data_IF_545677870807
#
_entry.id   IF_545677870807
#
_cell.length_a   1.000
_cell.length_b   1.000
_cell.length_c   1.000
_cell.angle_alpha   90.00
_cell.angle_beta   90.00
_cell.angle_gamma   90.00
#
_symmetry.space_group_name_H-M   'P 1'
#
loop_
_entity.id
_entity.type
_entity.pdbx_description
1 polymer ?
#
# COMPACT_ATOMS: atom_id res chain seq x y z
N UNK A 1 -20.05 -26.53 -19.47
CA UNK A 1 -19.36 -25.16 -18.85
C UNK A 1 -18.16 -25.87 -19.09
N UNK A 2 -16.89 -24.62 -20.60
CA UNK A 2 -16.26 -25.20 -20.70
C UNK A 2 -14.71 -24.74 -20.19
N UNK A 3 -13.57 -25.53 -20.53
CA UNK A 3 -12.24 -25.97 -20.36
C UNK A 3 -11.33 -24.55 -20.23
N UNK A 4 -12.02 -23.40 -20.47
CA UNK A 4 -11.06 -21.90 -20.25
C UNK A 4 -11.72 -21.10 -19.05
N UNK A 5 -12.30 -21.54 -18.22
CA UNK A 5 -11.95 -20.87 -16.84
C UNK A 5 -11.55 -20.97 -15.21
N UNK A 6 -10.85 -21.95 -15.74
CA UNK A 6 -9.88 -22.42 -14.94
C UNK A 6 -8.06 -21.88 -14.83
N UNK A 7 -8.31 -20.46 -15.83
CA UNK A 7 -6.73 -20.54 -15.70
C UNK A 7 -6.48 -18.58 -15.76
N UNK A 8 -7.23 -18.46 -14.35
CA UNK A 8 -7.23 -16.69 -14.12
C UNK A 8 -6.81 -16.30 -12.75
N UNK A 9 -7.48 -17.24 -11.45
CA UNK A 9 -7.11 -17.30 -10.21
C UNK A 9 -5.53 -17.55 -9.71
N UNK A 10 -5.08 -16.55 -8.80
CA UNK A 10 -3.83 -16.91 -7.84
C UNK A 10 -2.78 -15.97 -8.65
N UNK A 11 -3.00 -14.52 -8.82
CA UNK A 11 -2.13 -13.49 -8.34
C UNK A 11 -3.16 -12.22 -7.37
N UNK A 12 -3.57 -12.78 -6.38
CA UNK A 12 -4.20 -12.03 -5.58
C UNK A 12 -3.43 -11.81 -4.67
N UNK A 13 -3.28 -10.76 -4.06
CA UNK A 13 -2.55 -10.06 -3.13
C UNK A 13 -2.91 -10.96 -1.56
N UNK A 14 -1.94 -11.52 -1.50
CA UNK A 14 -1.99 -11.57 -0.65
C UNK A 14 -2.63 -10.59 1.04
N UNK A 15 -3.38 -10.97 1.87
CA UNK A 15 -3.45 -10.24 3.13
C UNK A 15 -2.71 -10.50 3.81
N UNK A 16 -2.32 -9.75 4.44
CA UNK A 16 -0.97 -9.81 5.86
C UNK A 16 -1.47 -8.95 7.10
N UNK A 17 -1.70 -9.94 8.27
CA UNK A 17 -2.08 -9.52 9.72
C UNK A 17 -1.14 -9.17 10.17
N UNK A 18 0.49 -9.76 9.95
CA UNK A 18 1.59 -9.09 10.48
C UNK A 18 2.51 -9.04 9.34
N UNK A 19 3.72 -8.12 9.66
CA UNK A 19 4.80 -8.29 8.73
C UNK A 19 5.00 -9.35 8.14
N UNK A 20 5.26 -9.36 6.53
CA UNK A 20 5.31 -10.70 6.09
C UNK A 20 6.93 -10.51 5.36
N UNK A 21 7.65 -9.87 6.00
CA UNK A 21 9.16 -9.76 5.43
C UNK A 21 10.54 -9.30 6.48
N UNK A 22 9.74 -9.94 8.11
CA UNK A 22 10.78 -10.20 8.70
C UNK A 22 11.48 -11.26 8.84
N UNK A 23 12.80 -10.95 8.11
CA UNK A 23 14.00 -12.19 7.91
C UNK A 23 14.11 -12.67 9.40
N UNK A 24 13.70 -12.40 10.12
CA UNK A 24 14.36 -12.28 11.29
C UNK A 24 13.04 -13.51 12.11
N UNK A 25 12.04 -13.64 11.28
CA UNK A 25 11.11 -14.47 12.27
C UNK A 25 11.66 -16.01 11.99
N UNK A 26 11.82 -16.62 10.78
CA UNK A 26 11.85 -17.83 10.00
C UNK A 26 13.47 -18.31 10.54
N UNK A 27 13.39 -19.07 11.86
CA UNK A 27 14.45 -20.02 11.78
C UNK A 27 14.68 -21.14 11.00
N UNK A 28 16.20 -21.84 10.43
CA UNK A 28 15.81 -23.07 9.97
C UNK A 28 15.36 -23.81 10.86
N UNK A 29 15.22 -24.04 12.18
CA UNK A 29 14.05 -24.81 13.23
C UNK A 29 12.82 -24.99 12.51
N UNK A 30 12.58 -24.43 11.79
CA UNK A 30 10.97 -23.71 11.59
C UNK A 30 10.66 -24.77 10.30
N UNK A 31 11.58 -24.70 9.03
CA UNK A 31 11.66 -25.59 8.24
C UNK A 31 11.29 -27.35 8.45
N UNK A 32 12.25 -27.80 9.96
CA UNK A 32 11.98 -28.60 10.23
C UNK A 32 10.67 -29.26 10.68
N UNK A 33 9.93 -28.39 11.54
CA UNK A 33 8.99 -28.17 12.30
C UNK A 33 7.49 -28.81 11.05
N UNK A 34 7.78 -28.18 9.54
CA UNK A 34 6.81 -28.26 8.54
C UNK A 34 7.32 -29.57 8.07
N UNK A 35 8.25 -30.65 8.22
CA UNK A 35 8.48 -31.71 7.89
C UNK A 35 7.59 -32.67 8.92
N UNK A 36 7.32 -32.44 10.17
CA UNK A 36 6.42 -33.05 11.06
C UNK A 36 5.33 -32.74 11.29
N UNK A 37 4.83 -31.74 10.76
CA UNK A 37 3.22 -31.05 10.92
C UNK A 37 2.54 -31.72 9.86
N UNK A 38 3.47 -31.48 8.64
CA UNK A 38 2.91 -32.39 6.81
C UNK A 38 2.87 -34.05 6.69
N UNK A 39 3.85 -34.67 7.89
CA UNK A 39 4.44 -35.72 7.85
C UNK A 39 5.10 -36.39 6.65
N UNK A 40 5.38 -35.71 5.82
CA UNK A 40 6.47 -35.32 4.65
C UNK A 40 7.56 -35.77 4.77
N UNK A 41 8.50 -36.37 3.68
CA UNK A 41 10.09 -37.04 3.80
C UNK A 41 10.41 -35.74 3.00
N UNK A 42 9.83 -35.48 1.85
CA UNK A 42 10.68 -34.17 1.22
C UNK A 42 9.47 -32.64 1.05
N UNK A 43 10.38 -31.74 1.11
CA UNK A 43 9.59 -30.63 0.07
C UNK A 43 10.54 -29.80 -0.78
N UNK A 44 9.53 -29.68 -1.67
CA UNK A 44 9.92 -28.71 -2.91
C UNK A 44 10.16 -27.52 -2.72
N UNK A 45 11.29 -27.21 -2.79
CA UNK A 45 11.75 -25.27 -3.06
C UNK A 45 10.74 -24.45 -3.86
N UNK A 46 10.55 -23.88 -4.14
CA UNK A 46 9.72 -23.15 -5.64
C UNK A 46 9.94 -21.61 -5.38
N UNK A 47 10.18 -21.04 -6.50
CA UNK A 47 10.06 -19.38 -6.69
C UNK A 47 9.37 -18.97 -6.47
N UNK A 48 9.37 -17.27 -6.15
CA UNK A 48 8.07 -16.59 -6.69
C UNK A 48 6.87 -17.18 -7.65
N UNK A 49 7.65 -17.08 -9.05
CA UNK A 49 7.26 -17.67 -10.42
C UNK A 49 6.91 -19.26 -10.62
N UNK A 50 6.63 -19.97 -9.36
CA UNK A 50 6.36 -21.48 -9.57
C UNK A 50 7.73 -22.10 -9.77
N UNK A 51 8.83 -21.68 -10.30
CA UNK A 51 9.86 -22.57 -10.74
C UNK A 51 10.43 -23.61 -9.43
N UNK A 52 10.38 -24.80 -9.93
CA UNK A 52 11.23 -25.31 -8.61
C UNK A 52 12.76 -25.43 -8.68
N UNK A 53 13.12 -24.92 -7.56
CA UNK A 53 14.36 -24.34 -7.21
C UNK A 53 15.28 -25.90 -6.79
N UNK A 54 14.82 -26.54 -6.13
CA UNK A 54 15.34 -27.88 -5.45
C UNK A 54 14.68 -28.33 -4.60
N UNK A 55 14.60 -29.70 -4.11
CA UNK A 55 13.93 -30.69 -2.88
C UNK A 55 14.86 -30.78 -1.57
N UNK A 56 14.16 -30.32 -0.39
CA UNK A 56 14.59 -30.64 0.47
C UNK A 56 14.36 -32.38 0.98
N UNK A 57 14.87 -33.11 1.58
CA UNK A 57 15.08 -34.19 2.53
C UNK A 57 15.66 -34.22 3.74
N UNK A 58 13.82 -34.50 4.37
CA UNK A 58 13.81 -34.36 5.86
C UNK A 58 15.30 -35.11 6.87
N UNK A 59 16.15 -36.12 6.16
CA UNK A 59 17.38 -36.34 6.57
C UNK A 59 18.22 -35.57 6.46
N UNK A 60 18.48 -34.74 5.83
CA UNK A 60 19.66 -33.90 5.16
C UNK A 60 19.28 -32.94 6.20
N UNK A 61 18.41 -32.25 6.32
CA UNK A 61 18.06 -31.02 7.26
C UNK A 61 17.94 -31.18 8.69
N UNK A 62 17.69 -32.52 9.01
CA UNK A 62 18.05 -32.88 10.41
C UNK A 62 19.55 -33.16 11.07
N UNK A 63 20.40 -33.81 9.58
CA UNK A 63 21.92 -33.90 9.62
C UNK A 63 22.46 -32.33 10.11
N UNK A 64 21.80 -31.65 8.93
CA UNK A 64 22.51 -29.94 9.39
C UNK A 64 22.18 -29.15 10.65
N UNK A 65 21.20 -29.63 11.30
CA UNK A 65 20.67 -29.08 12.32
C UNK A 65 20.88 -29.40 13.34
N UNK A 66 22.00 -30.72 13.21
CA UNK A 66 22.25 -31.24 14.81
C UNK A 66 24.18 -30.28 14.66
N UNK A 67 24.43 -29.77 13.68
CA UNK A 67 25.34 -28.40 14.03
C UNK A 67 25.18 -27.48 14.16
N UNK A 68 24.19 -27.14 15.56
CA UNK A 68 23.46 -25.95 16.26
C UNK A 68 24.67 -24.45 16.14
N UNK A 69 25.42 -24.14 15.94
CA UNK A 69 26.21 -23.28 16.56
C UNK A 69 26.85 -23.03 14.89
N UNK A 70 26.68 -23.58 13.80
CA UNK A 70 26.84 -23.10 12.18
C UNK A 70 25.55 -22.82 11.87
N UNK A 71 24.40 -23.42 12.14
CA UNK A 71 23.14 -23.30 11.76
C UNK A 71 22.50 -21.44 12.44
N UNK A 72 22.68 -21.55 13.56
CA UNK A 72 22.30 -19.97 14.61
C UNK A 72 22.73 -19.37 13.52
N UNK A 73 24.18 -18.85 12.53
CA UNK A 73 24.53 -17.77 12.15
C UNK A 73 24.51 -17.86 10.70
N UNK A 74 23.62 -18.94 10.02
CA UNK A 74 23.10 -18.92 8.83
C UNK A 74 22.16 -18.25 8.55
N UNK A 75 21.61 -17.28 7.66
CA UNK A 75 20.18 -17.04 7.28
C UNK A 75 19.48 -18.09 6.28
N UNK A 76 17.93 -18.07 6.68
CA UNK A 76 17.31 -19.14 6.21
C UNK A 76 17.40 -19.00 4.61
N UNK A 77 17.40 -18.16 3.64
CA UNK A 77 17.64 -18.16 2.53
C UNK A 77 18.68 -18.70 1.96
N UNK A 78 20.28 -18.64 2.51
CA UNK A 78 21.53 -19.66 2.46
C UNK A 78 21.31 -20.56 2.92
N UNK A 79 20.68 -21.59 3.80
CA UNK A 79 20.22 -22.26 4.70
C UNK A 79 19.66 -23.53 3.64
N UNK A 80 18.45 -22.78 3.34
CA UNK A 80 17.28 -23.59 2.07
C UNK A 80 18.24 -23.95 1.03
N UNK A 81 18.66 -22.83 0.55
CA UNK A 81 19.49 -22.85 -0.81
C UNK A 81 21.00 -24.04 -0.95
N UNK A 82 21.48 -23.93 0.02
CA UNK A 82 22.64 -25.06 0.25
C UNK A 82 21.89 -26.22 0.29
N UNK A 83 20.53 -26.56 0.87
CA UNK A 83 20.10 -27.65 1.06
C UNK A 83 19.33 -28.45 0.21
N UNK A 84 18.75 -27.70 -0.41
CA UNK A 84 17.76 -27.84 -1.69
C UNK A 84 18.52 -28.22 -3.17
N UNK A 85 18.17 -29.91 -2.97
CA UNK A 85 19.00 -30.68 -3.74
C UNK A 85 18.63 -30.67 -5.45
N UNK A 86 18.93 -30.55 -6.57
CA UNK A 86 18.11 -31.08 -7.55
C UNK A 86 18.46 -32.81 -7.49
N UNK A 87 16.89 -33.30 -8.10
CA UNK A 87 16.42 -34.61 -7.78
C UNK A 87 15.99 -35.30 -9.36
N UNK A 88 16.20 -36.15 -10.24
CA UNK A 88 15.89 -36.38 -10.97
C UNK A 88 14.38 -37.29 -11.03
N UNK A 89 14.35 -37.41 -12.24
CA UNK A 89 12.91 -38.30 -12.11
C UNK A 89 13.22 -39.47 -11.08
N UNK A 90 14.21 -40.72 -11.16
CA UNK A 90 14.53 -41.39 -11.19
C UNK A 90 14.57 -41.33 -9.36
N UNK A 91 14.99 -40.43 -9.10
CA UNK A 91 15.16 -40.06 -7.58
C UNK A 91 14.25 -40.03 -6.66
N UNK A 92 12.58 -39.42 -7.78
CA UNK A 92 11.29 -39.37 -7.17
C UNK A 92 10.49 -40.45 -7.18
N UNK A 93 10.96 -41.62 -7.67
CA UNK A 93 9.95 -42.73 -7.67
C UNK A 93 9.53 -43.31 -6.18
N UNK A 94 10.74 -43.33 -5.31
CA UNK A 94 10.17 -44.12 -4.01
C UNK A 94 9.21 -42.74 -3.40
N UNK A 95 8.82 -41.81 -3.92
CA UNK A 95 7.96 -40.70 -3.07
C UNK A 95 6.76 -40.85 -3.89
N UNK A 96 7.02 -41.51 -5.17
CA UNK A 96 5.89 -41.51 -5.80
C UNK A 96 3.88 -41.89 -5.10
N UNK A 97 4.38 -42.53 -4.06
CA UNK A 97 2.76 -42.80 -3.00
C UNK A 97 2.52 -41.63 -2.64
N UNK A 98 3.15 -40.69 -2.43
CA UNK A 98 2.51 -39.50 -2.26
C UNK A 98 2.05 -38.33 -2.93
N UNK A 99 0.52 -38.32 -2.60
CA UNK A 99 -0.75 -37.57 -3.59
C UNK A 99 0.03 -35.63 -3.87
N UNK A 100 -0.19 -35.20 -2.55
CA UNK A 100 0.44 -33.66 -2.51
C UNK A 100 1.96 -33.75 -1.80
N UNK A 101 2.51 -32.82 -1.97
CA UNK A 101 3.70 -32.20 -1.30
C UNK A 101 3.08 -30.75 -1.06
N UNK A 102 4.03 -30.36 0.09
CA UNK A 102 3.65 -28.83 0.51
C UNK A 102 5.16 -28.39 -0.01
N UNK A 103 4.93 -27.08 -0.50
CA UNK A 103 5.79 -25.57 -1.28
C UNK A 103 6.26 -24.94 -0.17
N UNK A 104 7.53 -24.84 -0.25
CA UNK A 104 8.17 -23.46 0.34
C UNK A 104 8.67 -22.85 -0.81
N UNK A 105 9.00 -21.40 -0.19
CA UNK A 105 9.74 -20.59 -1.16
C UNK A 105 11.41 -20.47 -0.06
N UNK A 106 12.69 -20.04 -0.99
CA UNK A 106 13.60 -20.41 -0.14
C UNK A 106 14.03 -19.54 1.44
N UNK A 107 12.72 -18.84 2.32
CA UNK A 107 12.54 -17.94 3.03
C UNK A 107 11.86 -19.27 4.43
N UNK A 108 11.41 -20.33 3.60
CA UNK A 108 10.87 -21.34 4.15
C UNK A 108 9.15 -21.15 4.60
N UNK A 109 8.47 -20.31 3.65
CA UNK A 109 7.41 -19.93 3.74
C UNK A 109 6.64 -20.41 3.01
N UNK A 110 5.42 -21.24 3.46
CA UNK A 110 4.46 -22.12 2.72
C UNK A 110 4.09 -21.22 1.46
N UNK A 111 3.85 -21.70 0.54
CA UNK A 111 3.42 -21.46 -0.99
C UNK A 111 2.11 -22.20 -1.39
N UNK A 112 1.79 -23.09 -0.72
CA UNK A 112 0.63 -23.96 -0.82
C UNK A 112 0.83 -25.60 -1.23
N UNK A 113 0.03 -26.21 -1.99
CA UNK A 113 0.62 -27.86 -2.44
C UNK A 113 0.61 -27.99 -3.70
N UNK A 114 1.55 -28.67 -3.83
CA UNK A 114 1.83 -29.40 -5.15
C UNK A 114 1.45 -31.03 -5.74
N UNK A 115 0.81 -31.18 -6.87
CA UNK A 115 0.59 -32.62 -6.42
C UNK A 115 1.44 -33.40 -7.36
N UNK A 116 1.80 -34.78 -7.16
CA UNK A 116 2.64 -35.44 -7.56
C UNK A 116 2.89 -34.96 -8.84
N UNK A 117 2.06 -34.99 -9.71
CA UNK A 117 2.42 -34.92 -11.56
C UNK A 117 3.14 -33.45 -11.49
N UNK A 118 2.53 -32.44 -11.08
CA UNK A 118 3.28 -31.02 -10.89
C UNK A 118 4.59 -31.43 -10.66
N UNK A 119 4.94 -31.45 -9.28
CA UNK A 119 6.34 -31.75 -8.65
C UNK A 119 7.53 -32.61 -9.70
N UNK A 120 6.84 -34.08 -10.48
CA UNK A 120 7.59 -34.70 -11.59
C UNK A 120 7.54 -34.07 -12.81
N UNK A 121 6.53 -33.14 -13.27
CA UNK A 121 7.06 -32.53 -14.44
C UNK A 121 7.84 -31.51 -13.93
N UNK A 122 7.56 -30.68 -13.32
CA UNK A 122 8.90 -29.75 -12.56
C UNK A 122 10.25 -30.49 -12.88
N UNK A 123 10.75 -31.05 -12.55
CA UNK A 123 12.10 -31.90 -12.00
C UNK A 123 12.43 -32.13 -13.45
N UNK A 124 11.18 -32.79 -14.65
CA UNK A 124 11.82 -32.93 -15.91
C UNK A 124 11.94 -31.86 -16.66
N UNK A 125 11.37 -30.26 -16.31
CA UNK A 125 11.50 -29.37 -16.78
C UNK A 125 12.92 -28.45 -16.36
N UNK A 126 13.53 -28.94 -15.36
CA UNK A 126 14.26 -28.04 -14.46
C UNK A 126 15.73 -28.27 -15.30
N UNK A 127 16.04 -28.95 -16.25
CA UNK A 127 16.50 -29.30 -16.96
C UNK A 127 17.64 -28.30 -18.18
N UNK A 128 16.75 -27.15 -18.15
CA UNK A 128 17.11 -25.85 -18.99
C UNK A 128 17.32 -24.57 -17.92
N UNK A 129 16.72 -24.37 -16.56
CA UNK A 129 16.87 -23.47 -16.03
C UNK A 129 18.04 -23.71 -14.93
N UNK A 130 18.04 -22.09 -15.43
CA UNK A 130 19.46 -21.71 -14.29
C UNK A 130 18.78 -20.96 -13.24
N UNK A 131 18.79 -21.88 -12.34
CA UNK A 131 18.17 -21.61 -10.73
C UNK A 131 19.09 -20.90 -10.11
N UNK A 132 20.40 -20.68 -10.55
CA UNK A 132 21.49 -19.69 -9.48
C UNK A 132 20.91 -18.11 -9.75
N UNK A 133 20.55 -17.78 -11.11
CA UNK A 133 20.04 -16.57 -11.56
C UNK A 133 18.41 -16.23 -10.99
N UNK A 134 17.91 -17.46 -10.81
CA UNK A 134 16.41 -17.28 -10.70
C UNK A 134 16.17 -17.10 -8.74
N UNK A 135 17.25 -17.68 -7.99
CA UNK A 135 17.62 -17.70 -6.91
C UNK A 135 18.13 -15.89 -6.44
N UNK A 136 19.14 -15.64 -7.49
CA UNK A 136 19.83 -14.45 -7.07
C UNK A 136 18.95 -13.17 -7.23
N UNK A 137 17.73 -13.54 -8.58
CA UNK A 137 16.66 -12.73 -9.11
C UNK A 137 15.81 -12.69 -7.87
N UNK A 138 14.96 -13.49 -7.08
CA UNK A 138 14.53 -13.30 -6.28
C UNK A 138 14.89 -12.78 -4.83
N UNK A 139 16.31 -13.11 -4.51
CA UNK A 139 16.74 -12.19 -3.68
C UNK A 139 16.90 -10.65 -3.75
N UNK A 140 17.17 -10.10 -5.28
CA UNK A 140 17.18 -8.99 -5.31
C UNK A 140 15.99 -8.11 -5.28
N UNK A 141 14.74 -9.15 -5.98
CA UNK A 141 13.36 -8.98 -6.20
C UNK A 141 13.25 -8.21 -4.60
N UNK A 142 13.31 -9.08 -3.65
CA UNK A 142 13.18 -8.71 -2.21
C UNK A 142 13.90 -8.13 -1.12
N UNK A 143 14.81 -7.85 -1.63
CA UNK A 143 16.05 -6.96 -1.41
C UNK A 143 15.26 -5.20 -1.65
N UNK A 144 14.85 -5.32 -2.77
CA UNK A 144 13.77 -3.93 -3.44
C UNK A 144 12.60 -4.08 -2.70
N UNK A 145 11.89 -5.00 -2.42
CA UNK A 145 10.70 -5.06 -1.51
C UNK A 145 10.53 -4.37 -0.44
N UNK A 146 12.02 -4.76 -0.11
CA UNK A 146 12.24 -4.05 1.96
C UNK A 146 12.86 -2.81 1.18
N UNK A 147 14.14 -2.67 0.51
CA UNK A 147 13.84 -0.79 0.47
C UNK A 147 12.74 -0.01 0.56
N UNK A 148 12.01 -0.67 -0.48
CA UNK A 148 10.75 0.37 -1.04
C UNK A 148 9.80 0.36 0.56
N UNK A 149 9.50 -0.68 0.86
CA UNK A 149 8.96 -0.65 2.98
C UNK A 149 10.15 0.45 3.25
N UNK A 150 11.11 0.54 3.47
CA UNK A 150 11.64 1.20 4.50
C UNK A 150 11.59 2.61 3.85
N UNK A 151 11.84 2.69 3.13
CA UNK A 151 10.89 4.54 1.47
C UNK A 151 10.43 4.61 2.49
N UNK A 152 9.18 3.42 2.11
CA UNK A 152 7.66 4.29 2.65
C UNK A 152 7.42 4.11 4.00
N UNK A 153 8.15 3.61 4.67
CA UNK A 153 8.38 3.65 6.30
C UNK A 153 8.36 5.08 6.88
N UNK A 154 9.85 5.57 6.06
CA UNK A 154 10.45 7.18 6.16
C UNK A 154 9.60 8.18 5.50
N UNK A 155 8.85 7.93 4.90
CA UNK A 155 7.99 9.21 4.23
C UNK A 155 7.60 9.68 5.62
N UNK A 156 7.77 10.93 5.95
CA UNK A 156 7.31 12.01 6.80
C UNK A 156 5.43 12.26 6.68
N UNK A 157 4.80 11.80 6.79
CA UNK A 157 3.34 11.69 6.42
C UNK A 157 2.52 10.30 6.67
N UNK A 158 1.46 10.27 7.14
CA UNK A 158 0.49 8.97 7.31
C UNK A 158 -0.06 8.37 5.82
N UNK A 159 0.58 7.32 5.43
CA UNK A 159 0.31 6.63 4.48
C UNK A 159 -0.51 5.28 4.21
N UNK A 160 -1.68 5.37 3.73
CA UNK A 160 -2.54 3.94 3.48
C UNK A 160 -2.97 3.70 2.18
N UNK A 161 -2.57 2.53 1.93
CA UNK A 161 -3.18 1.86 0.41
C UNK A 161 -4.06 0.89 0.54
N UNK A 162 -4.55 0.74 -0.72
CA UNK A 162 -5.78 -0.22 -0.88
C UNK A 162 -5.88 -0.86 -2.24
N UNK A 163 -5.88 -1.56 -2.58
CA UNK A 163 -6.04 -2.65 -4.27
C UNK A 163 -7.17 -2.38 -4.71
N UNK A 164 -8.01 -2.68 -5.97
CA UNK A 164 -8.56 -2.63 -6.67
C UNK A 164 -9.75 -2.86 -5.67
N UNK A 165 -9.91 -4.06 -5.17
CA UNK A 165 -11.32 -4.37 -4.53
C UNK A 165 -11.14 -3.65 -2.99
N UNK A 166 -10.66 -2.82 -2.34
CA UNK A 166 -10.73 -1.78 -1.67
C UNK A 166 -10.18 -2.79 0.07
N UNK A 167 -9.28 -3.54 -0.41
CA UNK A 167 -8.73 -4.18 0.77
C UNK A 167 -7.03 -3.71 1.22
N UNK A 168 -7.14 -3.57 2.36
CA UNK A 168 -5.48 -3.05 2.65
C UNK A 168 -4.56 -3.76 2.25
N UNK A 169 -3.75 -2.71 1.59
CA UNK A 169 -2.00 -3.47 1.24
C UNK A 169 -0.65 -3.40 2.17
N UNK A 170 -1.10 -1.96 2.62
CA UNK A 170 0.13 -1.11 3.16
C UNK A 170 -0.25 0.16 3.91
N UNK A 171 0.39 0.37 5.69
CA UNK A 171 0.16 1.44 5.85
C UNK A 171 1.62 1.69 6.79
N UNK A 172 1.73 2.88 6.85
CA UNK A 172 3.30 2.85 7.93
C UNK A 172 2.97 3.72 9.17
N UNK A 173 3.97 3.80 10.24
CA UNK A 173 3.63 4.23 11.53
C UNK A 173 3.06 5.66 11.78
N UNK A 174 3.38 6.68 10.94
CA UNK A 174 2.78 7.64 10.76
C UNK A 174 0.66 7.31 10.29
N UNK A 175 0.62 6.33 9.73
CA UNK A 175 -0.79 6.36 10.17
C UNK A 175 -1.31 5.53 10.99
N UNK A 176 -0.72 4.87 11.57
CA UNK A 176 -1.16 4.06 12.60
C UNK A 176 -0.77 5.03 13.98
N UNK A 177 -0.38 6.31 14.33
CA UNK A 177 -0.36 7.14 15.18
C UNK A 177 -1.27 7.95 15.47
N UNK A 178 -2.27 8.09 14.12
CA UNK A 178 -2.87 9.22 13.36
C UNK A 178 -4.82 8.25 14.20
N UNK A 179 -4.38 6.74 14.26
CA UNK A 179 -5.77 5.84 13.95
C UNK A 179 -5.47 5.65 15.96
N UNK A 180 -4.69 5.63 16.34
CA UNK A 180 -4.05 5.71 18.00
C UNK A 180 -4.47 6.49 18.31
N UNK A 181 -4.23 7.72 18.23
CA UNK A 181 -4.77 9.01 18.53
C UNK A 181 -6.11 9.00 18.04
N UNK A 182 -7.16 8.31 17.51
CA UNK A 182 -8.28 8.42 17.06
C UNK A 182 -9.09 7.43 17.90
N UNK A 183 -8.63 6.56 18.19
CA UNK A 183 -9.57 5.17 18.40
C UNK A 183 -9.15 4.68 20.16
N UNK A 184 -7.76 5.17 20.00
CA UNK A 184 -6.77 4.34 21.31
C UNK A 184 -6.81 2.84 21.18
N UNK A 185 -7.13 2.52 19.88
CA UNK A 185 -6.77 0.96 19.81
C UNK A 185 -5.99 0.76 18.54
N UNK A 186 -5.19 -0.70 18.42
CA UNK A 186 -4.27 -1.03 17.32
C UNK A 186 -5.83 -0.78 16.19
N UNK A 187 -4.72 -0.54 15.45
CA UNK A 187 -5.40 -0.65 13.80
C UNK A 187 -6.16 -1.93 13.68
N UNK A 188 -7.28 -1.56 13.47
CA UNK A 188 -8.75 -2.86 12.83
C UNK A 188 -8.65 -2.39 11.63
N UNK A 189 -7.95 -3.29 10.49
CA UNK A 189 -7.98 -3.32 9.21
C UNK A 189 -9.65 -3.51 8.21
N UNK A 190 -10.30 -4.35 9.13
CA UNK A 190 -11.39 -4.48 8.67
C UNK A 190 -12.32 -2.93 9.01
N UNK A 191 -12.69 -2.74 10.08
CA UNK A 191 -13.00 -1.00 10.03
C UNK A 191 -12.49 -0.03 8.75
N UNK A 192 -11.35 -0.40 8.61
CA UNK A 192 -10.56 1.01 8.09
C UNK A 192 -10.93 0.29 6.50
N UNK A 193 -11.36 -0.37 5.37
CA UNK A 193 -11.62 -0.86 4.50
C UNK A 193 -12.89 -0.50 4.09
N UNK A 194 -13.83 -0.73 5.29
CA UNK A 194 -15.56 -0.18 5.58
C UNK A 194 -15.52 1.41 5.59
N UNK A 195 -14.67 1.99 6.32
CA UNK A 195 -14.52 3.63 6.28
C UNK A 195 -14.02 3.97 5.27
N UNK A 196 -12.72 3.44 4.45
CA UNK A 196 -12.50 4.25 3.21
C UNK A 196 -13.41 3.75 1.91
N UNK A 197 -14.10 2.99 1.91
CA UNK A 197 -15.35 2.35 1.43
C UNK A 197 -16.77 3.21 1.39
N UNK A 198 -17.34 3.58 2.48
CA UNK A 198 -18.33 4.25 2.40
C UNK A 198 -18.12 5.90 1.83
N UNK A 199 -18.91 5.60 0.95
CA UNK A 199 -19.10 7.19 0.39
C UNK A 199 -20.00 8.46 0.89
N UNK A 200 -20.36 7.96 2.17
CA UNK A 200 -21.21 8.98 3.10
C UNK A 200 -20.56 9.51 4.34
N UNK A 201 -19.36 8.69 4.51
CA UNK A 201 -18.20 8.99 5.61
C UNK A 201 -17.52 10.05 4.64
N UNK A 202 -17.32 9.68 3.64
CA UNK A 202 -15.72 10.50 2.68
C UNK A 202 -16.69 12.07 1.95
N UNK A 203 -16.31 12.39 2.51
CA UNK A 203 -16.72 13.81 1.57
C UNK A 203 -15.45 14.38 0.76
N UNK A 204 -15.95 14.73 -0.50
CA UNK A 204 -15.47 14.95 -1.54
C UNK A 204 -15.27 16.86 -1.32
N UNK A 205 -13.66 17.04 -1.07
CA UNK A 205 -13.43 18.77 -0.98
C UNK A 205 -12.86 19.00 -2.08
N UNK A 206 -13.03 19.81 -3.36
CA UNK A 206 -12.44 20.31 -4.38
C UNK A 206 -11.65 22.00 -3.54
N UNK A 207 -10.55 21.93 -3.32
CA UNK A 207 -9.74 22.99 -2.82
C UNK A 207 -9.90 23.72 -4.47
N UNK A 208 -10.09 24.90 -4.47
CA UNK A 208 -10.30 26.35 -4.91
C UNK A 208 -9.37 26.30 -6.12
N UNK A 209 -8.04 25.68 -6.69
CA UNK A 209 -6.98 26.05 -7.38
C UNK A 209 -6.22 24.09 -7.84
N UNK A 210 -6.39 24.50 -8.79
CA UNK A 210 -5.96 23.30 -10.17
C UNK A 210 -5.86 22.30 -9.52
N UNK A 211 -7.25 21.44 -9.42
CA UNK A 211 -7.04 20.00 -9.90
C UNK A 211 -6.87 19.23 -8.45
N UNK A 212 -6.70 19.05 -7.75
CA UNK A 212 -6.52 18.37 -6.36
C UNK A 212 -7.54 18.41 -5.67
N UNK A 213 -8.21 17.07 -5.48
CA UNK A 213 -8.87 16.49 -5.03
C UNK A 213 -8.81 15.72 -3.49
N UNK A 214 -9.42 16.46 -3.11
CA UNK A 214 -8.89 15.66 -1.52
C UNK A 214 -10.25 15.59 -1.00
N UNK A 215 -10.54 14.26 0.54
CA UNK A 215 -11.38 13.72 0.82
C UNK A 215 -11.55 14.33 2.30
N UNK A 216 -12.43 14.29 3.19
CA UNK A 216 -12.48 14.30 4.33
C UNK A 216 -13.50 13.18 4.82
N UNK A 217 -12.46 12.40 5.57
CA UNK A 217 -13.69 11.00 6.48
C UNK A 217 -13.48 11.97 8.12
N UNK A 218 -15.32 11.52 8.27
CA UNK A 218 -15.71 12.22 9.19
C UNK A 218 -15.94 12.00 10.70
N UNK A 219 -15.82 10.15 10.08
CA UNK A 219 -15.21 9.04 11.91
C UNK A 219 -14.18 9.30 11.68
N UNK A 220 -12.81 9.24 11.35
CA UNK A 220 -11.12 9.43 11.39
C UNK A 220 -10.81 10.91 11.75
N UNK A 221 -11.66 11.73 11.05
CA UNK A 221 -11.45 13.15 11.02
C UNK A 221 -9.99 13.69 10.53
N UNK A 222 -9.82 13.43 9.38
CA UNK A 222 -8.72 13.30 8.43
C UNK A 222 -8.84 13.89 6.91
N UNK A 223 -7.88 14.66 6.50
CA UNK A 223 -8.27 14.88 5.34
C UNK A 223 -7.30 14.16 4.48
N UNK A 224 -7.54 13.60 3.36
CA UNK A 224 -6.59 12.88 2.89
C UNK A 224 -7.58 12.97 1.11
N UNK A 225 -5.57 12.67 0.40
CA UNK A 225 -5.62 12.92 -1.38
C UNK A 225 -5.59 10.74 -1.47
N UNK A 226 -6.30 10.82 -2.56
CA UNK A 226 -6.35 9.68 -3.45
C UNK A 226 -5.40 9.54 -4.71
N UNK A 227 -4.68 8.79 -4.64
CA UNK A 227 -3.79 8.99 -5.83
C UNK A 227 -3.93 7.38 -6.22
N UNK A 228 -4.38 6.86 -7.80
CA UNK A 228 -4.49 5.86 -8.58
C UNK A 228 -3.11 5.41 -8.39
N UNK A 229 -2.61 3.99 -7.91
CA UNK A 229 -1.57 3.31 -8.51
C UNK A 229 -1.90 2.61 -9.88
N UNK A 230 -1.22 2.79 -10.66
CA UNK A 230 -0.72 2.59 -12.02
C UNK A 230 0.66 1.25 -11.99
N UNK A 231 -0.19 0.29 -12.98
CA UNK A 231 0.92 -0.75 -13.16
C UNK A 231 0.75 -0.85 -14.46
N UNK A 232 1.66 -0.34 -14.80
CA UNK A 232 1.13 0.21 -16.98
C UNK A 232 0.00 0.59 -17.35
N UNK A 233 -0.66 0.14 -17.97
CA UNK A 233 -1.86 0.77 -17.93
C UNK A 233 -3.47 0.78 -17.23
N UNK A 234 -3.10 -0.17 -16.28
CA UNK A 234 -3.51 -0.95 -15.35
C UNK A 234 -3.85 -0.18 -14.12
N UNK A 235 -4.98 -0.02 -13.81
CA UNK A 235 -5.07 0.76 -12.11
C UNK A 235 -5.00 -0.38 -11.43
N UNK A 236 -3.92 -0.78 -10.25
CA UNK A 236 -3.62 -1.43 -9.30
C UNK A 236 -4.93 -1.31 -7.72
N UNK A 237 -4.96 0.06 -8.00
CA UNK A 237 -5.30 0.66 -6.27
C UNK A 237 -4.97 1.66 -6.33
N UNK A 238 -5.20 2.71 -4.93
CA UNK A 238 -5.03 3.84 -4.79
C UNK A 238 -4.33 3.94 -3.66
N UNK A 239 -2.71 4.87 -3.65
CA UNK A 239 -2.37 5.29 -2.28
C UNK A 239 -2.98 6.57 -1.55
N UNK A 240 -3.34 6.52 -0.33
CA UNK A 240 -3.98 7.38 0.30
C UNK A 240 -2.77 8.00 1.27
N UNK A 241 -3.05 9.24 1.11
CA UNK A 241 -2.07 10.03 1.81
C UNK A 241 -2.98 11.26 2.73
N UNK A 242 -2.69 10.85 3.93
CA UNK A 242 -3.81 11.19 5.24
C UNK A 242 -2.63 12.43 5.72
N UNK A 243 -3.76 13.63 5.89
CA UNK A 243 -2.92 14.89 6.79
C UNK A 243 -4.70 14.98 7.82
N UNK A 244 -3.43 14.64 9.35
CA UNK A 244 -4.10 15.34 10.29
C UNK A 244 -4.97 16.58 9.94
N UNK A 245 -4.45 17.25 9.49
CA UNK A 245 -5.53 19.08 9.17
C UNK A 245 -4.35 19.47 7.18
N UNK A 246 -5.54 19.80 6.72
CA UNK A 246 -5.21 20.71 5.83
C UNK A 246 -4.27 21.86 6.71
N UNK A 247 -3.44 22.32 6.08
CA UNK A 247 -2.12 23.42 7.25
C UNK A 247 -3.51 24.37 7.54
N UNK A 248 -3.49 25.02 8.73
CA UNK A 248 -4.39 25.47 9.00
C UNK A 248 -6.07 25.27 9.74
N UNK A 249 -6.74 25.31 10.37
CA UNK A 249 -7.86 25.90 10.37
C UNK A 249 -8.61 26.64 9.18
N UNK A 250 -9.28 26.34 8.71
CA UNK A 250 -10.12 26.99 7.51
C UNK A 250 -10.84 27.90 8.53
N UNK A 251 -10.18 29.15 9.34
CA UNK A 251 -10.70 29.78 9.25
C UNK A 251 -10.98 30.93 8.07
N UNK A 252 -11.51 30.99 7.26
CA UNK A 252 -11.89 31.63 6.25
C UNK A 252 -11.25 32.78 5.88
N UNK A 253 -9.72 32.46 5.36
CA UNK A 253 -8.92 34.00 5.12
C UNK A 253 -8.59 34.71 4.24
N UNK A 254 -9.13 35.86 4.75
CA UNK A 254 -9.23 36.73 3.76
C UNK A 254 -7.73 37.57 3.48
N UNK A 255 -6.74 37.38 2.61
CA UNK A 255 -5.42 38.13 2.48
C UNK A 255 -5.24 39.13 2.97
N UNK A 256 -4.71 39.40 4.15
CA UNK A 256 -4.74 40.69 4.79
C UNK A 256 -5.71 41.23 5.69
N UNK A 257 -6.72 40.16 6.36
CA UNK A 257 -7.41 40.34 7.36
C UNK A 257 -7.03 39.63 8.40
N UNK A 258 -6.75 40.22 9.17
CA UNK A 258 -7.41 39.01 10.89
C UNK A 258 -8.73 38.85 11.66
N UNK A 259 -9.29 37.96 11.54
CA UNK A 259 -10.85 37.40 11.63
C UNK A 259 -10.83 37.02 12.94
N UNK A 260 -9.60 36.90 14.06
CA UNK A 260 -10.12 36.71 15.59
C UNK A 260 -10.58 37.73 15.55
N UNK A 261 -11.86 37.53 17.10
CA UNK A 261 -12.96 38.54 17.62
C UNK A 261 -13.70 39.28 16.71
N UNK A 262 -13.56 38.81 15.46
CA UNK A 262 -15.07 39.81 14.94
C UNK A 262 -16.25 39.44 14.68
N UNK A 263 -17.04 40.04 14.22
CA UNK A 263 -18.64 39.99 14.33
C UNK A 263 -18.53 39.30 12.92
N UNK A 264 -19.50 38.48 12.71
CA UNK A 264 -20.30 38.27 11.77
C UNK A 264 -19.94 39.00 10.41
N UNK A 265 -21.16 40.54 10.96
CA UNK A 265 -21.11 41.42 9.98
C UNK A 265 -19.64 42.27 9.49
N UNK A 266 -18.83 42.42 10.54
CA UNK A 266 -17.50 42.79 10.31
C UNK A 266 -16.84 41.60 9.62
N UNK A 267 -17.03 40.63 9.57
CA UNK A 267 -16.81 39.62 8.27
C UNK A 267 -16.86 39.67 7.24
N UNK A 268 -18.29 39.55 6.67
CA UNK A 268 -18.93 40.22 5.09
C UNK A 268 -18.87 41.36 5.10
N UNK A 269 -18.38 42.27 5.76
CA UNK A 269 -17.98 43.58 5.13
C UNK A 269 -16.13 43.41 4.78
N UNK A 270 -15.59 42.54 5.44
CA UNK A 270 -14.25 42.60 4.97
C UNK A 270 -14.66 41.51 3.44
N UNK A 271 -15.27 40.83 3.52
CA UNK A 271 -15.02 39.99 2.65
C UNK A 271 -15.39 41.08 1.08
N UNK A 272 -16.81 41.06 1.45
CA UNK A 272 -17.28 42.48 0.48
C UNK A 272 -16.46 43.31 -0.23
N UNK A 273 -15.04 43.37 1.05
CA UNK A 273 -14.55 44.89 0.24
C UNK A 273 -13.53 44.26 -0.33
N UNK A 274 -13.33 43.09 -0.13
CA UNK A 274 -11.78 42.58 -1.44
C UNK A 274 -12.59 42.22 -2.13
N UNK A 275 -13.45 41.49 -2.02
CA UNK A 275 -14.15 41.63 -3.55
C UNK A 275 -14.25 42.33 -4.94
N UNK A 276 -14.90 43.51 -4.06
CA UNK A 276 -15.07 44.73 -4.61
C UNK A 276 -13.55 45.72 -4.81
N UNK A 277 -12.68 45.03 -4.22
CA UNK A 277 -11.08 46.00 -4.56
C UNK A 277 -10.52 45.29 -5.63
N UNK A 278 -10.83 43.41 -5.69
CA UNK A 278 -10.37 42.83 -6.54
C UNK A 278 -10.89 43.48 -8.38
N UNK A 279 -12.41 43.74 -7.99
CA UNK A 279 -12.97 43.39 -9.23
C UNK A 279 -12.70 44.74 -9.81
N UNK A 280 -12.25 45.85 -9.28
CA UNK A 280 -11.66 47.28 -9.42
C UNK A 280 -10.35 46.87 -9.84
N UNK A 281 -9.86 46.35 -9.28
CA UNK A 281 -8.04 45.85 -9.95
C UNK A 281 -7.91 45.22 -11.29
N UNK A 282 -8.77 44.46 -11.19
CA UNK A 282 -8.57 43.42 -12.72
C UNK A 282 -9.84 44.17 -13.73
N UNK A 283 -10.87 45.41 -13.40
CA UNK A 283 -11.34 45.79 -14.10
C UNK A 283 -10.60 46.68 -14.84
N UNK A 284 -10.82 47.23 -16.19
CA UNK A 284 -10.52 48.46 -17.35
C UNK A 284 -10.81 49.84 -16.45
N UNK A 285 -12.67 49.86 -16.33
CA UNK A 285 -13.21 51.16 -15.37
C UNK A 285 -14.02 50.56 -14.57
N UNK A 286 -14.44 51.36 -13.53
CA UNK A 286 -15.98 51.35 -13.05
C UNK A 286 -17.23 50.59 -13.56
N UNK A 287 -17.10 50.62 -14.99
CA UNK A 287 -18.62 50.09 -15.65
C UNK A 287 -18.22 48.78 -15.86
N UNK A 288 -17.08 48.07 -16.34
CA UNK A 288 -16.83 46.60 -15.96
C UNK A 288 -16.90 45.60 -14.79
N UNK A 289 -16.57 46.46 -13.90
CA UNK A 289 -16.06 46.37 -12.42
C UNK A 289 -17.27 45.90 -11.88
N UNK A 290 -18.41 46.87 -12.01
CA UNK A 290 -19.87 46.73 -12.18
C UNK A 290 -20.40 46.00 -12.57
N UNK A 291 -20.47 45.49 -13.83
CA UNK A 291 -21.14 44.54 -14.67
C UNK A 291 -20.34 42.80 -14.11
N UNK A 292 -18.75 42.72 -13.81
CA UNK A 292 -18.36 41.62 -13.56
C UNK A 292 -19.37 41.01 -11.90
N UNK A 293 -19.39 42.09 -11.10
CA UNK A 293 -20.20 42.04 -9.56
C UNK A 293 -21.62 41.95 -10.01
N UNK A 294 -21.89 42.19 -11.05
CA UNK A 294 -23.58 42.32 -10.74
C UNK A 294 -24.23 43.20 -10.64
N UNK A 295 -23.49 44.48 -10.19
CA UNK A 295 -23.78 45.29 -9.72
C UNK A 295 -24.33 46.64 -10.90
N UNK A 296 -25.40 47.40 -10.73
CA UNK A 296 -25.17 49.25 -11.67
C UNK A 296 -24.14 49.84 -10.90
N UNK A 297 -23.88 50.84 -11.82
CA UNK A 297 -22.62 51.63 -11.41
C UNK A 297 -22.62 52.83 -10.29
N UNK A 298 -24.45 52.98 -9.68
CA UNK A 298 -24.49 53.51 -8.75
C UNK A 298 -24.28 53.08 -7.19
N UNK A 299 -24.51 51.40 -7.63
CA UNK A 299 -24.48 50.86 -6.81
C UNK A 299 -22.89 50.41 -6.05
N UNK A 300 -22.38 50.42 -6.53
CA UNK A 300 -20.67 50.26 -6.62
C UNK A 300 -20.17 51.45 -6.32
N UNK A 301 -20.50 52.54 -6.73
CA UNK A 301 -19.91 53.67 -6.33
C UNK A 301 -20.33 54.02 -4.97
N UNK A 302 -21.73 53.80 -4.53
CA UNK A 302 -21.90 53.65 -3.11
C UNK A 302 -21.19 52.72 -1.99
N UNK A 303 -20.76 51.36 -2.75
CA UNK A 303 -19.68 50.41 -1.81
C UNK A 303 -18.43 50.68 -1.49
N UNK A 304 -17.77 51.70 -2.60
CA UNK A 304 -16.17 51.81 -2.70
C UNK A 304 -16.78 53.25 -1.73
N UNK A 305 -17.09 54.13 -1.61
CA UNK A 305 -17.96 55.35 -0.65
C UNK A 305 -17.57 54.60 0.70
N UNK A 306 -18.85 53.53 0.84
CA UNK A 306 -19.25 52.34 2.49
C UNK A 306 -17.77 52.42 2.75
N UNK A 307 -16.35 51.41 2.15
CA UNK A 307 -15.86 50.84 1.93
C UNK A 307 -14.32 51.67 2.49
N UNK A 308 -14.38 52.90 1.91
CA UNK A 308 -13.22 53.61 1.90
C UNK A 308 -12.47 53.35 0.79
N UNK A 309 -12.42 53.04 -0.27
CA UNK A 309 -12.28 52.41 -1.81
C UNK A 309 -11.33 53.05 -2.48
N UNK A 310 -9.62 53.33 -2.51
CA UNK A 310 -9.37 54.28 -3.39
C UNK A 310 -9.28 53.63 -4.52
N UNK A 311 -9.88 54.19 -5.61
CA UNK A 311 -9.92 54.28 -7.17
C UNK A 311 -9.10 55.49 -7.74
N UNK A 312 -7.71 54.48 -8.42
CA UNK A 312 -7.22 55.05 -9.23
C UNK A 312 -7.47 55.26 -10.70
#
# INVERSE_FOLDING_TARGET
MSEEDIKKEDAETREFTENPFDHQNARPEDVVRLFYIHDVPIIPVISKRGVLIGILKKQNIISELSDIERVEKLKIDEFITRNAARMSFDDLIPYGKIREFVVINIFGELQGTWSRIQLFTACDNSKGVNHEVEVKKQQEDQVLDWMIYLILEHIPRALYAINEKGRTVFYNSHFEDLYVEKFGEDVNVEMLEKLFSDPVKNDLISNGGAGDLSFHNSDLDIFYEKVPMMSGDKKSGFLIFCDKKSSGPEEFSIPGVDLKDKSLQDIVEAVERHIIVDAIHKGKNLDESAERLKLNRQGLNSKIKKFSIEVK
#
